data_IF_289097427150
#
_entry.id   IF_289097427150
#
_cell.length_a   1.000
_cell.length_b   1.000
_cell.length_c   1.000
_cell.angle_alpha   90.00
_cell.angle_beta   90.00
_cell.angle_gamma   90.00
#
_symmetry.space_group_name_H-M   'P 1'
#
loop_
_entity.id
_entity.type
_entity.pdbx_description
1 polymer ?
#
# COMPACT_ATOMS: atom_id res chain seq x y z
N UNK A 1 -32.70 -8.51 -29.37
CA UNK A 1 -31.38 -8.69 -28.58
C UNK A 1 -30.32 -9.64 -28.59
N UNK A 2 -29.58 -8.53 -29.51
CA UNK A 2 -27.97 -9.28 -29.60
C UNK A 2 -26.98 -8.42 -29.27
N UNK A 3 -26.52 -8.36 -27.62
CA UNK A 3 -25.97 -8.51 -26.79
C UNK A 3 -24.35 -9.02 -27.35
N UNK A 4 -23.42 -8.84 -28.25
CA UNK A 4 -22.17 -9.70 -29.35
C UNK A 4 -21.27 -9.44 -27.84
N UNK A 5 -21.17 -9.99 -26.80
CA UNK A 5 -20.29 -9.72 -25.56
C UNK A 5 -18.89 -9.77 -26.46
N UNK A 6 -18.04 -9.09 -26.09
CA UNK A 6 -16.97 -9.19 -26.77
C UNK A 6 -16.06 -10.47 -25.46
N UNK A 7 -14.74 -10.89 -25.97
CA UNK A 7 -14.11 -11.81 -25.58
C UNK A 7 -14.90 -12.89 -24.99
N UNK A 8 -15.78 -13.84 -26.10
CA UNK A 8 -17.03 -14.74 -25.59
C UNK A 8 -15.19 -16.28 -25.63
N UNK A 9 -14.92 -17.03 -24.34
CA UNK A 9 -14.41 -18.18 -24.90
C UNK A 9 -15.59 -19.59 -24.41
N UNK A 10 -15.37 -20.12 -25.54
CA UNK A 10 -16.33 -21.41 -25.36
C UNK A 10 -15.88 -22.72 -24.51
N UNK A 11 -16.10 -22.98 -23.89
CA UNK A 11 -15.68 -24.19 -22.53
C UNK A 11 -16.63 -25.52 -22.77
N UNK A 12 -16.13 -26.57 -22.29
CA UNK A 12 -16.49 -27.81 -21.75
C UNK A 12 -16.12 -28.57 -21.40
N UNK A 13 -16.98 -28.49 -19.63
CA UNK A 13 -16.30 -29.21 -18.45
C UNK A 13 -16.26 -30.76 -19.01
N UNK A 14 -17.16 -31.32 -19.52
CA UNK A 14 -17.10 -32.77 -20.16
C UNK A 14 -16.32 -33.51 -20.88
N UNK A 15 -15.59 -32.75 -21.74
CA UNK A 15 -14.86 -32.95 -22.83
C UNK A 15 -13.43 -32.02 -22.66
N UNK A 16 -13.30 -31.32 -21.58
CA UNK A 16 -12.07 -30.68 -21.76
C UNK A 16 -11.40 -29.90 -22.19
N UNK A 17 -12.89 -28.99 -23.86
CA UNK A 17 -12.57 -28.45 -24.31
C UNK A 17 -12.19 -26.93 -23.97
N UNK A 18 -11.50 -25.97 -24.45
CA UNK A 18 -11.79 -24.78 -23.71
C UNK A 18 -10.86 -24.19 -22.26
N UNK A 19 -10.87 -25.75 -21.42
CA UNK A 19 -10.11 -25.06 -20.07
C UNK A 19 -8.71 -24.67 -20.58
N UNK A 20 -7.89 -25.34 -21.33
CA UNK A 20 -6.43 -24.74 -21.50
C UNK A 20 -6.27 -23.22 -21.98
N UNK A 21 -7.22 -22.86 -23.09
CA UNK A 21 -7.62 -21.99 -23.71
C UNK A 21 -7.71 -20.91 -22.28
N UNK A 22 -8.98 -21.06 -21.68
CA UNK A 22 -9.29 -20.02 -20.73
C UNK A 22 -7.85 -19.97 -19.53
N UNK A 23 -7.27 -20.86 -18.92
CA UNK A 23 -6.31 -20.79 -18.01
C UNK A 23 -5.10 -20.00 -18.70
N UNK A 24 -4.61 -19.94 -19.37
CA UNK A 24 -4.04 -18.82 -20.80
C UNK A 24 -4.46 -17.78 -20.70
N UNK A 25 -5.84 -17.63 -20.96
CA UNK A 25 -6.21 -16.12 -20.82
C UNK A 25 -6.15 -15.63 -19.18
N UNK A 26 -6.68 -16.07 -18.54
CA UNK A 26 -6.79 -16.23 -17.05
C UNK A 26 -5.11 -15.88 -16.64
N UNK A 27 -4.53 -16.57 -16.74
CA UNK A 27 -2.49 -16.19 -16.62
C UNK A 27 -2.34 -14.80 -17.22
N UNK A 28 -1.99 -14.35 -18.73
CA UNK A 28 -2.54 -13.83 -18.94
C UNK A 28 -2.59 -12.05 -18.86
N UNK A 29 -4.24 -12.25 -18.06
CA UNK A 29 -4.53 -10.94 -17.40
C UNK A 29 -3.65 -10.51 -16.09
N UNK A 30 -3.58 -12.09 -15.41
CA UNK A 30 -2.49 -11.94 -14.08
C UNK A 30 -1.04 -11.47 -14.52
N UNK A 31 -0.69 -12.17 -15.84
CA UNK A 31 0.99 -11.30 -15.66
C UNK A 31 1.31 -10.36 -16.47
N UNK A 32 0.49 -9.40 -16.71
CA UNK A 32 0.39 -8.17 -16.88
C UNK A 32 1.56 -6.70 -16.39
N UNK A 33 2.30 -7.38 -15.64
CA UNK A 33 3.34 -6.55 -15.53
C UNK A 33 3.80 -6.86 -13.57
N UNK A 34 3.25 -7.02 -12.81
CA UNK A 34 3.57 -7.01 -11.15
C UNK A 34 4.22 -8.04 -10.93
N UNK A 35 4.51 -9.16 -11.90
CA UNK A 35 4.67 -10.32 -10.76
C UNK A 35 5.87 -11.06 -11.94
N UNK A 36 6.81 -10.27 -12.80
CA UNK A 36 7.82 -10.23 -13.61
C UNK A 36 9.36 -10.30 -13.24
N UNK A 37 9.08 -9.00 -12.36
CA UNK A 37 10.68 -8.50 -11.40
C UNK A 37 10.70 -9.42 -10.04
N UNK A 38 11.62 -9.84 -9.60
CA UNK A 38 12.22 -10.02 -8.36
C UNK A 38 12.23 -8.87 -7.32
N UNK A 39 11.12 -8.12 -7.80
CA UNK A 39 10.29 -6.70 -6.57
C UNK A 39 9.98 -8.04 -5.77
N UNK A 40 9.92 -6.68 -3.95
CA UNK A 40 9.39 -7.60 -3.13
C UNK A 40 7.68 -7.24 -2.86
N UNK A 41 7.01 -8.01 -3.13
CA UNK A 41 5.66 -7.87 -3.34
C UNK A 41 5.29 -7.73 -1.45
N UNK A 42 4.16 -6.91 -1.18
CA UNK A 42 3.71 -6.73 -0.02
C UNK A 42 2.14 -7.39 -0.38
N UNK A 43 2.43 -8.24 0.27
CA UNK A 43 0.99 -9.23 0.08
C UNK A 43 0.05 -9.14 1.59
N UNK A 44 0.24 -8.45 2.46
CA UNK A 44 -0.18 -8.24 3.73
C UNK A 44 -0.90 -7.01 4.04
N UNK A 45 -2.61 -6.65 4.11
CA UNK A 45 -3.38 -5.31 3.62
C UNK A 45 -2.74 -4.47 4.82
N UNK A 46 -2.23 -5.18 6.21
CA UNK A 46 -1.85 -4.35 7.25
C UNK A 46 -0.58 -3.75 7.00
N UNK A 47 0.23 -4.46 5.90
CA UNK A 47 1.68 -3.97 5.76
C UNK A 47 1.36 -2.79 5.01
N UNK A 48 0.40 -2.79 3.94
CA UNK A 48 -0.09 -2.01 2.62
C UNK A 48 -0.38 -0.56 3.39
N UNK A 49 -1.27 -0.95 4.44
CA UNK A 49 -2.14 0.29 4.65
C UNK A 49 -1.28 1.01 5.94
N UNK A 50 0.03 0.66 6.33
CA UNK A 50 1.11 1.39 6.98
C UNK A 50 2.59 1.84 6.22
N UNK A 51 2.63 1.62 5.21
CA UNK A 51 3.83 1.93 3.84
C UNK A 51 2.68 3.08 3.22
N UNK A 52 0.97 2.82 2.88
CA UNK A 52 0.30 3.94 2.99
C UNK A 52 0.48 5.28 3.53
N UNK A 53 0.12 5.50 4.92
CA UNK A 53 0.47 6.23 5.69
C UNK A 53 1.64 6.80 6.14
N UNK A 54 2.67 5.62 6.36
CA UNK A 54 4.57 6.59 6.31
C UNK A 54 4.73 7.42 4.78
N UNK A 55 3.91 7.02 3.66
CA UNK A 55 3.53 7.38 2.67
C UNK A 55 3.21 8.90 2.73
N UNK A 56 2.36 9.15 2.78
CA UNK A 56 1.37 10.18 3.66
C UNK A 56 2.13 11.20 4.14
N UNK A 57 3.00 10.60 4.79
CA UNK A 57 3.75 11.46 5.94
C UNK A 57 4.85 12.35 5.61
N UNK A 58 5.32 11.53 4.55
CA UNK A 58 6.90 11.64 3.75
C UNK A 58 6.36 12.76 2.59
N UNK A 59 5.12 12.95 2.09
CA UNK A 59 4.77 13.76 1.25
C UNK A 59 4.38 15.14 1.98
N UNK A 60 3.99 14.98 3.61
CA UNK A 60 3.87 16.39 3.88
C UNK A 60 5.36 16.78 4.35
N UNK A 61 6.14 16.22 4.63
CA UNK A 61 7.62 16.34 5.12
C UNK A 61 7.99 17.06 3.91
N UNK A 62 7.77 16.65 2.47
CA UNK A 62 8.62 17.36 1.20
C UNK A 62 7.56 18.43 1.41
N UNK A 63 6.61 18.69 0.96
CA UNK A 63 5.46 19.73 1.01
C UNK A 63 6.18 20.84 1.96
N UNK A 64 6.23 20.58 3.52
CA UNK A 64 7.04 21.15 4.51
C UNK A 64 8.58 21.95 3.99
N UNK A 65 9.39 20.98 3.39
CA UNK A 65 10.29 21.59 2.93
C UNK A 65 10.72 22.74 1.73
N UNK A 66 9.43 22.51 0.56
CA UNK A 66 9.49 23.39 -0.43
C UNK A 66 8.14 24.27 -0.27
N UNK A 67 7.97 24.84 1.37
CA UNK A 67 7.27 25.81 1.98
C UNK A 67 7.91 26.72 2.93
N UNK A 68 9.35 26.01 3.39
CA UNK A 68 10.04 26.86 3.70
C UNK A 68 9.73 26.53 5.62
N UNK A 69 8.81 25.07 5.82
CA UNK A 69 8.77 25.19 7.12
C UNK A 69 10.09 24.65 8.17
N UNK A 70 9.62 24.89 9.18
CA UNK A 70 10.75 24.87 10.18
C UNK A 70 11.58 23.61 10.32
N UNK A 71 12.43 22.86 11.07
CA UNK A 71 12.63 21.80 11.13
C UNK A 71 12.25 20.90 12.31
N UNK A 72 11.48 21.52 13.14
CA UNK A 72 10.99 21.32 14.43
C UNK A 72 9.19 20.97 13.77
N UNK A 73 9.00 21.44 13.34
CA UNK A 73 7.61 20.96 12.66
C UNK A 73 7.60 19.98 11.63
N UNK A 74 9.01 19.78 10.55
CA UNK A 74 9.13 18.31 9.83
C UNK A 74 9.37 17.41 10.74
N UNK A 75 9.93 17.45 12.05
CA UNK A 75 10.25 16.68 12.37
C UNK A 75 9.28 15.84 13.10
N UNK A 76 7.95 16.12 13.24
CA UNK A 76 6.82 15.97 13.47
C UNK A 76 6.23 15.13 12.79
N UNK A 77 6.11 15.37 11.66
CA UNK A 77 5.74 14.37 10.22
C UNK A 77 7.00 13.31 9.80
N UNK A 78 8.12 13.43 9.92
CA UNK A 78 9.38 12.11 10.08
C UNK A 78 8.61 11.39 11.35
N UNK A 79 8.48 11.92 12.40
CA UNK A 79 8.31 10.60 13.38
C UNK A 79 7.68 10.11 13.00
N UNK A 80 6.12 10.29 12.88
CA UNK A 80 5.16 9.61 12.13
C UNK A 80 5.45 8.64 11.37
N UNK A 81 6.31 9.17 10.12
CA UNK A 81 6.59 8.03 9.08
C UNK A 81 7.37 6.89 9.64
N UNK A 82 8.21 7.38 10.78
CA UNK A 82 9.04 6.26 11.30
C UNK A 82 8.07 5.09 12.41
N UNK A 83 7.34 5.93 12.92
CA UNK A 83 6.14 5.01 13.59
C UNK A 83 5.18 4.12 12.84
N UNK A 84 4.90 4.49 11.47
CA UNK A 84 4.07 3.38 10.50
C UNK A 84 5.06 2.31 10.30
N UNK A 85 6.33 2.38 9.98
CA UNK A 85 7.32 2.16 9.69
C UNK A 85 7.27 0.98 11.05
N UNK A 86 7.76 1.32 11.85
CA UNK A 86 7.37 -0.02 13.31
C UNK A 86 6.54 -0.86 13.37
N UNK A 87 5.49 -0.06 12.92
CA UNK A 87 4.31 -0.98 12.97
C UNK A 87 4.26 -2.16 11.90
N UNK A 88 4.97 -2.05 11.25
CA UNK A 88 5.69 -3.30 9.83
C UNK A 88 6.58 -4.07 10.72
N UNK A 89 7.72 -3.51 11.23
CA UNK A 89 8.80 -4.37 11.89
C UNK A 89 8.42 -5.06 13.37
N UNK A 90 7.06 -4.41 13.97
CA UNK A 90 6.58 -4.63 15.04
C UNK A 90 7.47 -4.07 16.23
N UNK A 91 7.98 -3.01 15.93
CA UNK A 91 8.98 -2.24 16.61
C UNK A 91 8.52 -0.87 17.45
N UNK A 92 6.76 -1.23 17.49
CA UNK A 92 5.93 -0.32 18.52
C UNK A 92 6.60 -0.27 19.57
N UNK A 93 7.05 0.60 20.03
CA UNK A 93 7.60 1.43 21.61
C UNK A 93 6.50 1.18 22.47
N UNK A 94 6.11 1.06 23.69
CA UNK A 94 5.60 1.61 24.53
C UNK A 94 5.67 3.82 24.69
N UNK A 95 6.62 3.91 24.38
CA UNK A 95 7.18 5.16 24.53
C UNK A 95 6.28 5.80 22.80
N UNK A 96 5.83 5.19 22.41
CA UNK A 96 5.41 5.81 20.75
C UNK A 96 4.16 6.08 21.27
N UNK A 97 3.26 5.29 22.10
CA UNK A 97 2.08 4.81 22.62
C UNK A 97 2.04 6.01 23.22
N UNK A 98 2.70 6.73 24.20
CA UNK A 98 2.88 7.99 25.18
C UNK A 98 2.90 9.23 24.10
N UNK A 99 4.08 8.82 23.14
CA UNK A 99 3.80 10.46 22.17
C UNK A 99 2.67 10.71 21.29
N UNK A 100 1.79 9.72 21.28
CA UNK A 100 0.85 10.02 20.31
C UNK A 100 -0.24 10.49 21.55
N UNK A 101 -0.11 10.15 22.53
CA UNK A 101 -1.42 10.33 24.10
C UNK A 101 -0.89 12.14 23.80
N UNK A 102 0.06 12.50 23.85
CA UNK A 102 1.01 14.12 24.29
C UNK A 102 1.05 14.67 23.40
N UNK A 103 1.09 14.68 21.88
CA UNK A 103 1.01 14.83 20.98
C UNK A 103 0.26 15.87 20.39
N UNK A 104 -1.23 15.63 21.24
CA UNK A 104 -2.19 16.63 21.10
C UNK A 104 -2.38 17.37 22.24
N UNK A 105 -1.51 17.36 23.05
CA UNK A 105 -1.23 18.27 24.05
C UNK A 105 -0.96 19.70 23.91
N UNK A 106 -1.37 20.64 23.78
CA UNK A 106 -0.71 22.20 23.73
C UNK A 106 -0.26 21.76 24.48
N UNK A 107 1.69 22.05 24.00
CA UNK A 107 2.36 22.67 25.32
C UNK A 107 2.16 23.93 25.90
N UNK A 108 1.21 24.09 27.17
CA UNK A 108 0.78 24.77 27.60
C UNK A 108 0.90 25.10 28.78
N UNK A 109 2.64 25.42 29.30
CA UNK A 109 2.92 26.21 30.47
C UNK A 109 4.37 26.28 30.30
#
# INVERSE_FOLDING_TARGET
INTTIADVLLLSAKTGFGVEQLTNSLLNLINTGALRNNETIVTNTRHYDALLKAFEEIQKVKYGLETGLSGDLLAIDIRQALYHFGEITGEITNDDLLGNIFANFCIGK
#
